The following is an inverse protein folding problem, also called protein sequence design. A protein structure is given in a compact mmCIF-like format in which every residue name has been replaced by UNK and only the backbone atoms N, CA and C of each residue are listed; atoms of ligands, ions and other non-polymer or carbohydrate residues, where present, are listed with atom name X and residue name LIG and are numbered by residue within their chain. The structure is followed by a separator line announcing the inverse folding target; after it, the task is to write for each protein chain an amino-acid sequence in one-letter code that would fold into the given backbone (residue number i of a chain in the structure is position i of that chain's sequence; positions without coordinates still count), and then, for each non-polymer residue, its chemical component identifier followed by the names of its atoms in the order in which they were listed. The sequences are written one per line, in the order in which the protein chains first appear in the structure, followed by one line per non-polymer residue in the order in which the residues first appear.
data_IF_730420497595
#
_entry.id   IF_730420497595
#
_cell.length_a   1.000
_cell.length_b   1.000
_cell.length_c   1.000
_cell.angle_alpha   90.00
_cell.angle_beta   90.00
_cell.angle_gamma   90.00
#
_symmetry.space_group_name_H-M   'P 1'
#
loop_
_entity.id
_entity.type
_entity.pdbx_description
1 polymer ?
#
# COMPACT_ATOMS: atom_id res chain seq x y z
N UNK A 1 8.50 -10.09 -18.89
CA UNK A 1 9.86 -10.07 -18.50
C UNK A 1 10.51 -11.17 -16.87
N UNK A 2 11.56 -11.12 -16.73
CA UNK A 2 11.94 -11.86 -15.69
C UNK A 2 12.20 -10.56 -14.59
N UNK A 3 11.77 -10.79 -13.39
CA UNK A 3 12.28 -10.05 -12.39
C UNK A 3 13.89 -9.34 -12.28
N UNK A 4 13.38 -7.78 -12.46
CA UNK A 4 15.06 -7.27 -12.20
C UNK A 4 14.57 -5.78 -11.08
N UNK A 5 15.71 -5.79 -10.63
CA UNK A 5 15.80 -4.49 -9.55
C UNK A 5 16.43 -3.45 -10.59
N UNK A 6 16.44 -2.33 -9.73
CA UNK A 6 17.05 -1.32 -10.20
C UNK A 6 18.42 -1.03 -9.74
N UNK A 7 18.75 -1.40 -8.49
CA UNK A 7 19.66 -1.60 -7.37
C UNK A 7 20.33 -2.51 -6.22
N UNK A 8 20.85 -2.68 -5.79
CA UNK A 8 21.32 -3.69 -4.66
C UNK A 8 19.97 -3.33 -3.61
N UNK A 9 20.26 -2.34 -3.13
CA UNK A 9 19.30 -1.86 -1.68
C UNK A 9 17.73 -1.96 -2.20
N UNK A 10 17.09 -2.24 -3.57
CA UNK A 10 15.71 -2.78 -4.13
C UNK A 10 15.94 -4.13 -3.63
N UNK A 11 16.75 -4.90 -4.47
CA UNK A 11 17.30 -6.43 -4.29
C UNK A 11 16.76 -7.07 -2.89
N UNK A 12 17.58 -6.27 -1.91
CA UNK A 12 17.81 -6.43 -0.65
C UNK A 12 16.54 -6.19 0.12
N UNK A 13 15.82 -5.08 -0.04
CA UNK A 13 14.28 -4.69 0.66
C UNK A 13 13.30 -5.58 0.36
N UNK A 14 13.45 -6.05 -1.38
CA UNK A 14 12.54 -6.84 -1.62
C UNK A 14 13.23 -8.16 -0.76
N UNK A 15 13.84 -8.84 -0.97
CA UNK A 15 14.38 -10.08 0.14
C UNK A 15 13.37 -9.92 1.37
N UNK A 16 13.43 -9.37 2.19
CA UNK A 16 13.27 -8.73 3.70
C UNK A 16 11.87 -8.64 3.40
N UNK A 17 10.91 -8.42 2.26
CA UNK A 17 9.51 -8.27 2.65
C UNK A 17 9.11 -9.87 1.83
N UNK A 18 9.66 -10.11 1.18
CA UNK A 18 9.01 -11.62 0.40
C UNK A 18 9.37 -12.49 1.70
N UNK A 19 10.60 -12.25 2.44
CA UNK A 19 10.61 -13.01 3.86
C UNK A 19 9.65 -13.12 5.35
N UNK A 20 9.33 -11.92 4.91
CA UNK A 20 7.86 -11.45 5.83
C UNK A 20 6.67 -12.23 5.34
N UNK A 21 6.24 -11.86 4.30
CA UNK A 21 5.13 -11.78 3.84
C UNK A 21 4.62 -13.30 3.42
N UNK A 22 5.77 -13.73 3.09
CA UNK A 22 5.73 -15.39 2.87
C UNK A 22 5.61 -16.57 4.21
N UNK A 23 6.31 -16.07 5.07
CA UNK A 23 6.27 -16.79 6.54
C UNK A 23 5.27 -16.18 7.45
N UNK A 24 4.42 -15.03 7.12
CA UNK A 24 3.44 -14.30 7.69
C UNK A 24 2.01 -16.01 7.92
N UNK A 25 1.50 -15.89 9.23
CA UNK A 25 0.22 -16.29 9.34
C UNK A 25 -0.77 -15.46 8.56
N UNK A 26 -0.72 -14.34 8.25
CA UNK A 26 -1.86 -13.80 8.09
C UNK A 26 -1.88 -13.25 6.44
N UNK A 27 -1.37 -13.41 6.05
CA UNK A 27 -0.60 -13.30 4.54
C UNK A 27 -0.24 -13.88 3.65
N UNK A 28 0.25 -15.42 4.25
CA UNK A 28 0.82 -16.24 3.12
C UNK A 28 -0.03 -16.78 2.42
N UNK A 29 -1.26 -17.18 2.71
CA UNK A 29 -2.20 -17.94 2.07
C UNK A 29 -3.12 -17.17 1.29
N UNK A 30 -2.88 -15.51 1.00
CA UNK A 30 -3.82 -14.41 0.42
C UNK A 30 -2.49 -13.86 -1.02
N UNK A 31 -1.40 -14.39 -0.47
CA UNK A 31 -0.31 -13.52 -1.42
C UNK A 31 -0.21 -14.30 -2.08
N UNK A 32 0.22 -13.10 -3.42
CA UNK A 32 0.42 -13.13 -4.88
C UNK A 32 1.45 -12.53 -4.98
N UNK A 33 3.03 -13.21 -5.58
CA UNK A 33 3.99 -12.49 -5.79
C UNK A 33 4.11 -12.15 -7.11
N UNK A 34 4.06 -11.06 -7.76
CA UNK A 34 4.64 -11.02 -9.41
C UNK A 34 5.70 -11.09 -9.64
N UNK A 35 5.87 -11.92 -10.74
CA UNK A 35 7.14 -12.88 -11.44
C UNK A 35 7.70 -11.64 -11.91
N UNK A 36 7.28 -10.23 -12.58
CA UNK A 36 7.76 -9.19 -12.97
C UNK A 36 8.35 -8.13 -12.71
N UNK A 37 7.84 -7.61 -11.40
CA UNK A 37 7.81 -6.45 -10.97
C UNK A 37 8.53 -6.81 -9.31
N UNK A 38 8.89 -6.17 -8.74
CA UNK A 38 9.52 -5.92 -7.24
C UNK A 38 7.86 -5.86 -6.44
N UNK A 39 6.81 -6.55 -6.26
CA UNK A 39 5.64 -5.95 -5.98
C UNK A 39 4.72 -7.35 -5.38
N UNK A 40 4.24 -7.41 -4.39
CA UNK A 40 3.11 -8.33 -3.97
C UNK A 40 2.14 -7.74 -3.73
N UNK A 41 1.03 -9.11 -4.35
CA UNK A 41 -0.35 -8.59 -3.58
C UNK A 41 -0.71 -9.60 -2.79
N UNK A 42 -1.79 -9.07 -1.88
CA UNK A 42 -2.16 -9.57 -0.69
C UNK A 42 -3.56 -9.32 -0.20
N UNK A 43 -4.45 -9.88 0.22
CA UNK A 43 -6.15 -9.87 0.65
C UNK A 43 -6.48 -9.88 2.25
N UNK A 44 -6.81 -8.71 3.10
CA UNK A 44 -7.33 -9.35 4.39
C UNK A 44 -8.74 -8.69 4.31
N UNK A 45 -9.72 -9.38 4.90
CA UNK A 45 -11.16 -9.05 4.95
C UNK A 45 -11.53 -8.49 3.26
N UNK A 46 -11.99 -7.34 3.13
CA UNK A 46 -12.65 -7.09 1.87
C UNK A 46 -11.34 -6.00 1.58
N UNK A 47 -10.00 -6.00 1.90
CA UNK A 47 -9.25 -5.07 1.47
C UNK A 47 -8.09 -5.89 0.83
N UNK A 48 -8.18 -5.19 -0.59
CA UNK A 48 -6.93 -5.75 -1.64
C UNK A 48 -5.70 -4.42 -1.59
N UNK A 49 -4.75 -5.19 -1.18
CA UNK A 49 -3.44 -4.45 -1.12
C UNK A 49 -2.46 -4.71 -2.08
N UNK A 50 -1.54 -4.36 -2.11
CA UNK A 50 -0.43 -4.19 -3.06
C UNK A 50 0.62 -3.45 -2.28
N UNK A 51 2.10 -4.35 -1.87
CA UNK A 51 3.09 -4.04 -1.71
C UNK A 51 3.54 -3.69 -2.67
N UNK A 52 4.59 -2.19 -2.82
CA UNK A 52 5.68 -2.41 -3.75
C UNK A 52 7.09 -2.11 -3.44
N UNK A 53 7.85 -2.25 -3.83
CA UNK A 53 9.69 -2.05 -3.22
C UNK A 53 10.12 -1.04 -4.82
N UNK A 54 10.34 -0.25 -3.99
CA UNK A 54 10.45 1.20 -5.37
C UNK A 54 11.99 1.37 -5.26
N UNK A 55 12.39 2.23 -6.19
CA UNK A 55 14.04 2.77 -5.76
C UNK A 55 12.78 4.44 -5.15
N UNK A 56 14.14 4.99 -4.60
CA UNK A 56 13.86 6.53 -3.99
C UNK A 56 14.71 6.96 -5.17
N UNK A 57 14.69 7.39 -6.43
CA UNK A 57 15.86 8.38 -6.89
C UNK A 57 15.98 9.63 -6.46
N UNK A 58 15.01 10.43 -5.96
CA UNK A 58 14.75 12.09 -5.31
C UNK A 58 14.97 11.80 -4.03
N UNK A 59 15.84 11.80 -3.17
CA UNK A 59 16.03 12.15 -2.19
C UNK A 59 17.64 12.74 -1.25
N UNK A 60 16.66 13.38 0.13
CA UNK A 60 17.88 14.40 0.61
C UNK A 60 19.16 13.68 1.36
N UNK A 61 19.44 12.50 0.77
CA UNK A 61 20.54 11.43 1.51
C UNK A 61 21.55 11.23 0.29
N UNK A 62 23.20 11.71 0.66
CA UNK A 62 24.24 11.33 0.00
C UNK A 62 24.43 9.93 -1.07
N UNK A 63 23.77 8.96 -0.10
CA UNK A 63 23.84 7.38 -0.29
C UNK A 63 22.94 7.77 -1.91
N UNK A 64 23.85 6.86 -2.75
CA UNK A 64 23.21 6.81 -4.33
C UNK A 64 22.05 5.94 -4.35
N UNK A 65 21.58 5.30 -3.52
CA UNK A 65 20.77 3.87 -3.48
C UNK A 65 19.91 3.68 -2.51
N UNK A 66 19.23 4.23 -2.31
CA UNK A 66 17.79 3.89 -1.78
C UNK A 66 16.27 3.44 -2.24
N UNK A 67 15.75 2.73 -1.37
CA UNK A 67 14.33 2.04 -1.49
C UNK A 67 13.17 2.35 -0.55
N UNK A 68 12.06 2.50 -1.34
CA UNK A 68 11.13 2.41 -0.17
C UNK A 68 10.31 1.27 0.06
N UNK A 69 9.82 0.80 0.89
CA UNK A 69 8.14 -0.47 0.64
C UNK A 69 7.32 1.22 1.10
N UNK A 70 6.41 0.62 -0.29
CA UNK A 70 5.15 1.18 -0.34
C UNK A 70 3.94 0.33 -0.34
N UNK A 71 3.23 0.11 1.01
CA UNK A 71 1.76 -0.24 0.95
C UNK A 71 0.65 0.51 0.86
N UNK A 72 -0.28 -0.08 -0.78
CA UNK A 72 -1.27 0.60 -0.74
C UNK A 72 -2.56 -0.34 -1.14
N UNK A 73 -4.04 0.52 -0.41
CA UNK A 73 -4.90 -0.31 -0.91
C UNK A 73 -6.03 0.42 -1.59
N UNK A 74 -6.97 -0.12 -2.82
CA UNK A 74 -8.12 0.42 -3.49
C UNK A 74 -8.95 0.45 -2.33
N UNK A 75 -9.78 1.52 -1.51
CA UNK A 75 -10.42 2.06 -0.48
C UNK A 75 -12.16 1.58 -1.30
N UNK A 76 -11.85 2.74 -2.50
CA UNK A 76 -13.48 2.81 -2.97
C UNK A 76 -13.19 2.31 -4.35
N UNK A 77 -14.11 2.14 -5.13
CA UNK A 77 -14.04 2.79 -6.81
C UNK A 77 -15.89 2.90 -6.96
N UNK A 78 -15.62 4.20 -7.65
CA UNK A 78 -16.88 5.06 -8.06
C UNK A 78 -17.68 6.01 -7.35
N UNK A 79 -17.14 6.33 -5.89
CA UNK A 79 -17.42 7.11 -5.12
C UNK A 79 -17.69 8.76 -5.75
N UNK A 80 -18.89 9.29 -5.39
CA UNK A 80 -18.66 10.59 -5.51
C UNK A 80 -17.46 11.88 -5.04
N UNK A 81 -16.43 11.89 -6.49
CA UNK A 81 -15.90 12.47 -6.06
C UNK A 81 -15.95 14.27 -6.65
N UNK A 82 -16.86 14.52 -4.81
CA UNK A 82 -16.85 15.99 -4.86
C UNK A 82 -16.08 16.61 -3.56
N UNK A 83 -16.59 17.88 -3.63
CA UNK A 83 -15.79 18.57 -2.33
C UNK A 83 -16.18 17.74 -0.85
N UNK A 84 -17.57 17.43 -0.44
CA UNK A 84 -18.06 16.97 0.76
C UNK A 84 -16.29 15.70 0.91
N UNK A 85 -16.46 15.10 -0.24
CA UNK A 85 -15.65 13.60 -0.67
C UNK A 85 -13.96 14.03 0.03
N UNK A 86 -13.67 15.27 -0.79
CA UNK A 86 -12.46 15.32 -0.46
C UNK A 86 -12.19 16.13 0.85
N UNK A 87 -13.20 16.99 1.42
CA UNK A 87 -12.81 17.41 2.53
C UNK A 87 -12.73 16.44 3.33
N UNK A 88 -13.80 15.60 3.71
CA UNK A 88 -13.78 13.98 4.40
C UNK A 88 -12.41 13.81 4.69
N UNK A 89 -11.95 13.27 3.14
CA UNK A 89 -10.48 12.50 3.18
C UNK A 89 -9.22 13.55 3.92
N UNK A 90 -9.40 14.76 3.62
CA UNK A 90 -8.29 15.70 4.12
C UNK A 90 -8.20 16.05 5.68
N UNK A 91 -9.79 15.63 5.88
CA UNK A 91 -10.26 15.57 7.37
C UNK A 91 -9.48 14.46 8.21
N UNK A 92 -9.65 13.25 7.52
CA UNK A 92 -9.45 12.06 8.20
C UNK A 92 -7.68 11.84 7.82
N UNK A 93 -7.03 12.43 6.90
CA UNK A 93 -5.20 11.71 6.75
C UNK A 93 -4.95 13.47 8.21
N UNK A 94 -5.48 14.33 8.41
CA UNK A 94 -4.70 15.33 9.48
C UNK A 94 -5.06 14.09 10.90
N UNK A 95 -5.61 13.05 10.45
CA UNK A 95 -6.26 12.08 12.32
C UNK A 95 -5.37 11.51 12.17
N UNK A 96 -4.79 10.75 10.80
CA UNK A 96 -4.04 9.47 10.22
C UNK A 96 -2.50 9.77 11.19
N UNK A 97 -2.23 8.55 11.75
CA UNK A 97 -0.79 8.86 12.47
C UNK A 97 0.00 7.93 11.53
N UNK A 98 -0.85 6.93 10.59
CA UNK A 98 0.23 6.18 9.36
C UNK A 98 -0.60 6.16 8.22
N UNK A 99 0.18 6.91 7.01
CA UNK A 99 -0.81 6.75 6.19
C UNK A 99 -1.10 7.92 5.43
N UNK A 100 -2.33 8.18 4.39
CA UNK A 100 -2.87 9.10 3.57
C UNK A 100 -3.77 8.32 2.81
N UNK A 101 -5.14 9.12 2.81
CA UNK A 101 -6.09 8.74 1.48
C UNK A 101 -5.44 9.71 0.19
N UNK A 102 -5.53 9.05 -0.49
CA UNK A 102 -5.17 9.47 -2.09
C UNK A 102 -6.49 9.92 -2.82
N UNK A 103 -6.96 10.23 -4.24
CA UNK A 103 -7.70 10.03 -5.31
C UNK A 103 -6.77 9.30 -6.44
N UNK A 104 -6.89 8.48 -6.91
CA UNK A 104 -6.65 8.10 -8.56
C UNK A 104 -6.98 8.35 -9.22
N UNK A 105 -6.25 9.08 -10.52
CA UNK A 105 -6.87 9.47 -11.70
C UNK A 105 -8.08 8.86 -12.40
N UNK A 106 -8.62 7.13 -12.17
CA UNK A 106 -9.76 7.02 -12.11
C UNK A 106 -10.67 7.44 -11.57
N UNK A 107 -10.77 8.23 -10.19
CA UNK A 107 -11.56 8.39 -9.10
C UNK A 107 -11.65 6.98 -8.12
N UNK A 108 -10.53 6.17 -8.25
CA UNK A 108 -11.14 5.75 -6.86
C UNK A 108 -10.55 6.42 -5.65
N UNK A 109 -10.74 6.22 -4.42
CA UNK A 109 -9.96 6.59 -3.31
C UNK A 109 -8.91 5.40 -2.86
N UNK A 110 -7.90 5.84 -2.85
CA UNK A 110 -6.18 5.00 -2.19
C UNK A 110 -6.23 5.72 -0.84
N UNK A 111 -5.86 4.54 -0.19
CA UNK A 111 -5.01 4.81 1.48
C UNK A 111 -3.53 4.23 0.92
N UNK A 112 -2.89 4.63 1.46
CA UNK A 112 -1.23 4.10 0.82
C UNK A 112 -0.18 4.47 1.75
N UNK A 113 0.48 4.10 2.74
CA UNK A 113 1.97 4.43 3.38
C UNK A 113 3.29 4.07 3.08
N UNK A 114 4.17 4.54 3.38
CA UNK A 114 5.53 4.33 2.71
C UNK A 114 6.33 4.28 3.89
N UNK A 115 7.63 3.22 3.63
CA UNK A 115 8.60 3.43 4.68
C UNK A 115 9.87 3.29 3.83
N UNK A 116 11.20 3.58 4.48
CA UNK A 116 12.34 3.29 3.98
C UNK A 116 12.53 1.73 3.48
N UNK A 117 13.20 1.49 2.96
CA UNK A 117 13.61 0.43 2.70
C UNK A 117 15.56 -0.05 3.50
N UNK A 118 16.02 -1.01 3.00
CA UNK A 118 17.42 -1.37 2.56
C UNK A 118 17.64 -2.21 4.15
N UNK A 119 19.00 -1.67 4.52
CA UNK A 119 19.45 -2.58 6.15
C UNK A 119 18.26 -1.77 7.33
N UNK A 120 18.61 -0.31 7.01
CA UNK A 120 17.90 -0.04 8.49
C UNK A 120 16.32 -0.11 8.33
N UNK A 121 15.60 -0.47 7.19
CA UNK A 121 13.84 -1.13 7.76
C UNK A 121 14.10 -2.21 8.88
N UNK A 122 13.59 -2.16 9.72
CA UNK A 122 12.98 -2.96 10.70
C UNK A 122 11.56 -3.98 10.32
N UNK A 123 11.98 -4.73 11.13
CA UNK A 123 10.53 -5.87 10.95
C UNK A 123 9.35 -4.88 11.51
N UNK A 124 8.99 -4.46 12.24
CA UNK A 124 8.21 -3.93 13.20
C UNK A 124 7.50 -2.61 11.97
N UNK A 125 8.62 -1.63 11.64
CA UNK A 125 8.03 -0.51 10.13
C UNK A 125 7.38 -1.42 9.19
N UNK A 126 8.12 -2.43 8.88
CA UNK A 126 7.64 -3.37 7.67
C UNK A 126 6.17 -3.69 8.06
N UNK A 127 5.81 -4.08 9.42
CA UNK A 127 4.73 -4.64 9.46
C UNK A 127 3.82 -3.62 9.67
N UNK A 128 4.14 -2.59 10.37
CA UNK A 128 3.68 -1.26 10.69
C UNK A 128 2.77 -0.63 9.17
N UNK A 129 3.28 -0.58 8.00
CA UNK A 129 3.39 -0.11 6.97
C UNK A 129 2.17 -0.95 6.34
N UNK A 130 2.63 -2.27 6.59
CA UNK A 130 1.43 -2.96 5.93
C UNK A 130 0.13 -3.03 6.59
N UNK A 131 0.13 -3.58 7.95
CA UNK A 131 -0.91 -3.57 8.83
C UNK A 131 -1.95 -2.43 8.72
N UNK A 132 -1.30 -1.05 8.80
CA UNK A 132 -2.02 0.32 8.81
C UNK A 132 -2.75 0.03 7.69
N UNK A 133 -2.22 0.07 6.53
CA UNK A 133 -3.37 -0.04 4.99
C UNK A 133 -4.37 -1.10 4.75
N UNK A 134 -3.97 -2.27 5.61
CA UNK A 134 -4.79 -3.44 5.32
C UNK A 134 -6.15 -2.75 6.15
N UNK A 135 -5.87 -2.11 7.92
CA UNK A 135 -6.95 -2.45 8.35
C UNK A 135 -7.76 -1.18 7.66
N UNK A 136 -7.06 0.48 7.72
CA UNK A 136 -7.40 0.93 7.06
C UNK A 136 -9.07 1.24 6.03
N UNK A 137 -8.01 0.17 5.12
CA UNK A 137 -8.74 0.19 4.00
C UNK A 137 -9.61 -0.81 4.36
N UNK A 138 -9.86 -1.85 4.81
CA UNK A 138 -11.03 -2.75 5.36
C UNK A 138 -12.11 -2.20 6.43
N UNK A 139 -11.55 -1.28 6.73
CA UNK A 139 -12.54 0.00 7.99
C UNK A 139 -13.29 0.63 7.10
N UNK A 140 -12.40 1.38 6.07
CA UNK A 140 -13.26 3.06 5.68
C UNK A 140 -13.77 2.54 4.25
N UNK A 141 -13.71 1.25 3.33
CA UNK A 141 -14.16 0.82 2.52
C UNK A 141 -16.27 1.55 2.79
N UNK A 142 -16.60 0.74 3.92
CA UNK A 142 -17.86 0.56 4.39
C UNK A 142 -18.15 2.11 4.93
N UNK A 143 -17.37 2.36 5.17
CA UNK A 143 -17.41 4.03 5.71
C UNK A 143 -17.71 4.80 4.77
N UNK A 144 -16.72 5.30 3.90
CA UNK A 144 -16.96 5.85 2.62
C UNK A 144 -18.13 5.63 1.38
N UNK A 145 -18.07 4.33 1.40
CA UNK A 145 -19.39 3.58 0.37
C UNK A 145 -20.74 4.75 1.26
N UNK A 146 -20.78 4.08 2.34
CA UNK A 146 -21.86 4.62 3.43
C UNK A 146 -22.56 6.07 2.88
N UNK A 147 -21.28 6.67 3.11
CA UNK A 147 -21.83 8.47 2.87
C UNK A 147 -21.53 8.87 1.73
N UNK A 148 -20.35 8.09 0.70
CA UNK A 148 -20.31 8.64 -0.59
C UNK A 148 -20.62 7.93 -1.73
N UNK A 149 -21.11 6.84 -1.51
CA UNK A 149 -21.37 5.69 -2.65
C UNK A 149 -20.25 5.10 -3.02
N UNK A 150 -20.42 4.13 -4.16
CA UNK A 150 -19.23 3.48 -5.17
C UNK A 150 -19.37 1.91 -4.67
N UNK A 151 -18.36 0.97 -4.57
CA UNK A 151 -18.22 -0.32 -4.01
C UNK A 151 -16.69 -0.26 -3.69
N UNK A 152 -16.66 -1.42 -3.00
CA UNK A 152 -15.34 -1.85 -2.42
C UNK A 152 -14.54 -2.46 -3.67
N UNK A 153 -13.26 -2.65 -3.60
CA UNK A 153 -12.58 -2.70 -4.39
C UNK A 153 -12.59 -4.33 -4.89
N UNK A 154 -12.48 -5.23 -4.09
CA UNK A 154 -13.18 -6.92 -3.66
C UNK A 154 -14.05 -7.19 -4.46
N UNK A 155 -15.25 -5.85 -4.37
CA UNK A 155 -16.54 -6.87 -5.54
C UNK A 155 -16.47 -5.97 -6.88
N UNK A 156 -15.38 -5.66 -7.18
CA UNK A 156 -15.17 -4.66 -8.58
C UNK A 156 -13.84 -5.35 -9.29
N UNK A 157 -12.97 -5.68 -8.47
CA UNK A 157 -11.60 -6.06 -9.22
C UNK A 157 -11.58 -7.91 -8.74
N UNK A 158 -11.07 -8.94 -9.70
CA UNK A 158 -11.18 -10.23 -9.24
C UNK A 158 -9.69 -10.17 -8.39
#
# INVERSE_FOLDING_TARGET
MPLTFTNAVQELTYRKVSDYLTTSALFKDSLQVLSYAPRFNLSYGSAKVEVEVLDWEVHPWDERELAIVKASSCVTLGSRTDEPLMRYLLMENHRMRFGAFHLAETGGVIFSHSVLGGENMDLMELQTCILSVVTIADTYDDLIIQKFGGQRACDRLP
#
